data_IF_237784926554
#
_entry.id   IF_237784926554
#
_cell.length_a   1.000
_cell.length_b   1.000
_cell.length_c   1.000
_cell.angle_alpha   90.00
_cell.angle_beta   90.00
_cell.angle_gamma   90.00
#
_symmetry.space_group_name_H-M   'P 1'
#
loop_
_entity.id
_entity.type
_entity.pdbx_description
1 polymer ?
#
# COMPACT_ATOMS: atom_id res chain seq x y z
N UNK A 1 -25.46 -20.53 2.76
CA UNK A 1 -24.80 -20.13 0.89
C UNK A 1 -24.25 -18.76 1.15
N UNK A 2 -24.90 -17.84 2.10
CA UNK A 2 -24.44 -16.48 2.30
C UNK A 2 -23.19 -16.19 3.32
N UNK A 3 -22.98 -17.37 3.79
CA UNK A 3 -22.51 -17.59 5.75
C UNK A 3 -20.89 -17.39 4.68
N UNK A 4 -20.51 -18.51 3.84
CA UNK A 4 -19.29 -18.81 3.57
C UNK A 4 -19.02 -18.05 2.80
N UNK A 5 -19.67 -17.09 2.05
CA UNK A 5 -18.76 -16.07 1.34
C UNK A 5 -18.05 -14.91 2.05
N UNK A 6 -18.54 -14.80 3.44
CA UNK A 6 -18.43 -13.97 3.85
C UNK A 6 -16.78 -14.59 5.10
N UNK A 7 -17.12 -15.89 5.12
CA UNK A 7 -16.25 -16.32 5.51
C UNK A 7 -14.21 -16.49 4.33
N UNK A 8 -14.77 -16.42 3.50
CA UNK A 8 -13.47 -16.65 2.48
C UNK A 8 -13.16 -15.25 2.10
N UNK A 9 -14.31 -13.85 2.12
CA UNK A 9 -13.74 -12.70 2.01
C UNK A 9 -12.93 -12.46 3.20
N UNK A 10 -13.29 -13.03 4.96
CA UNK A 10 -12.55 -12.21 6.16
C UNK A 10 -11.53 -13.22 5.58
N UNK A 11 -11.11 -14.36 5.33
CA UNK A 11 -9.79 -14.80 5.41
C UNK A 11 -8.69 -14.26 4.24
N UNK A 12 -9.03 -13.62 3.27
CA UNK A 12 -8.43 -13.09 2.21
C UNK A 12 -7.90 -11.45 3.22
N UNK A 13 -8.98 -10.80 3.54
CA UNK A 13 -8.93 -9.39 4.28
C UNK A 13 -7.56 -10.13 4.93
N UNK A 14 -7.71 -11.14 6.01
CA UNK A 14 -6.78 -11.64 7.25
C UNK A 14 -5.43 -11.85 6.48
N UNK A 15 -4.93 -12.06 5.14
CA UNK A 15 -4.04 -12.72 4.46
C UNK A 15 -3.53 -11.34 4.48
N UNK A 16 -4.14 -10.59 4.02
CA UNK A 16 -3.23 -9.07 3.50
C UNK A 16 -3.38 -7.97 4.54
N UNK A 17 -3.86 -8.27 5.81
CA UNK A 17 -3.19 -7.19 7.05
C UNK A 17 -2.69 -8.14 7.56
N UNK A 18 -1.97 -9.38 7.18
CA UNK A 18 -0.64 -9.83 8.19
C UNK A 18 0.43 -8.95 7.60
N UNK A 19 0.57 -7.91 7.02
CA UNK A 19 1.55 -7.16 6.40
C UNK A 19 1.31 -5.60 7.59
N UNK A 20 -0.15 -5.55 7.63
CA UNK A 20 -0.11 -4.07 8.23
C UNK A 20 0.87 -3.58 9.52
N UNK A 21 0.92 -4.66 10.24
CA UNK A 21 1.91 -4.34 11.65
C UNK A 21 3.74 -4.16 11.19
N UNK A 22 3.65 -4.89 10.27
CA UNK A 22 5.19 -4.78 9.85
C UNK A 22 5.46 -3.15 9.13
N UNK A 23 4.78 -2.65 7.84
CA UNK A 23 4.51 -1.54 7.49
C UNK A 23 4.13 -0.30 8.35
N UNK A 24 3.29 -0.41 9.43
CA UNK A 24 3.27 0.81 10.33
C UNK A 24 4.68 0.41 11.26
N UNK A 25 5.39 -0.45 11.40
CA UNK A 25 6.88 -0.61 12.24
C UNK A 25 7.85 0.33 11.60
N UNK A 26 7.65 -0.33 10.32
CA UNK A 26 8.68 0.31 9.17
C UNK A 26 8.66 1.98 9.02
N UNK A 27 6.99 2.60 9.07
CA UNK A 27 6.88 4.02 8.27
C UNK A 27 7.59 4.47 10.18
N UNK A 28 6.86 3.81 11.36
CA UNK A 28 7.51 4.76 12.55
C UNK A 28 8.53 4.92 12.93
N UNK A 29 9.28 3.69 11.66
CA UNK A 29 11.15 3.50 12.54
C UNK A 29 11.57 4.57 11.73
N UNK A 30 11.26 4.79 10.29
CA UNK A 30 11.69 5.54 9.70
C UNK A 30 11.16 7.12 9.56
N UNK A 31 10.39 7.83 10.03
CA UNK A 31 9.70 8.77 10.51
C UNK A 31 10.53 9.32 11.96
N UNK A 32 10.43 8.75 12.61
CA UNK A 32 11.12 9.07 13.98
C UNK A 32 12.90 8.95 13.69
N UNK A 33 13.03 8.23 12.91
CA UNK A 33 14.77 8.85 12.26
C UNK A 33 15.46 9.36 11.37
N UNK A 34 14.13 9.88 10.29
CA UNK A 34 13.90 10.32 9.09
C UNK A 34 14.24 12.01 9.38
N UNK A 35 15.27 12.36 10.25
CA UNK A 35 15.83 13.69 10.35
C UNK A 35 16.34 14.37 9.09
N UNK A 36 14.94 15.43 8.72
CA UNK A 36 15.23 16.05 7.14
C UNK A 36 16.50 16.94 7.54
N UNK A 37 16.98 17.14 8.57
CA UNK A 37 18.06 18.44 8.29
C UNK A 37 19.61 17.59 7.70
N UNK A 38 19.58 16.31 8.15
CA UNK A 38 20.62 15.26 8.27
C UNK A 38 21.37 15.07 7.05
N UNK A 39 20.46 14.38 6.30
CA UNK A 39 20.78 13.37 4.86
C UNK A 39 19.98 13.77 3.62
N UNK A 40 20.82 14.78 2.95
CA UNK A 40 20.05 14.96 1.84
C UNK A 40 19.42 13.39 0.29
N UNK A 41 20.76 12.45 0.82
CA UNK A 41 20.52 11.17 -0.24
C UNK A 41 19.23 10.12 0.87
N UNK A 42 19.05 10.57 2.28
CA UNK A 42 17.40 10.07 2.49
C UNK A 42 16.41 10.68 1.96
N UNK A 43 16.34 11.65 1.55
CA UNK A 43 15.30 12.78 1.08
C UNK A 43 15.02 12.28 -0.60
N UNK A 44 16.08 12.19 -1.15
CA UNK A 44 15.88 11.53 -2.34
C UNK A 44 15.43 10.11 -2.29
N UNK A 45 15.96 9.60 -1.35
CA UNK A 45 15.25 7.85 -1.38
C UNK A 45 13.93 8.22 -1.20
N UNK A 46 13.65 8.97 -0.10
CA UNK A 46 11.93 9.00 0.34
C UNK A 46 11.29 9.27 -0.82
N UNK A 47 11.52 10.49 -1.78
CA UNK A 47 10.94 10.94 -2.76
C UNK A 47 10.63 9.85 -4.28
N UNK A 48 11.98 9.27 -4.44
CA UNK A 48 11.90 8.38 -5.44
C UNK A 48 11.31 6.97 -4.69
N UNK A 49 11.07 6.83 -3.56
CA UNK A 49 10.18 5.61 -3.04
C UNK A 49 8.50 6.31 -3.07
N UNK A 50 8.24 7.38 -2.48
CA UNK A 50 6.41 8.39 -3.06
C UNK A 50 6.02 7.83 -4.53
N UNK A 51 7.22 8.32 -5.37
CA UNK A 51 6.93 8.73 -6.71
C UNK A 51 6.60 7.33 -7.34
N UNK A 52 7.39 6.63 -6.96
CA UNK A 52 7.24 4.72 -7.63
C UNK A 52 5.63 4.37 -6.67
N UNK A 53 5.53 4.62 -5.36
CA UNK A 53 3.93 4.26 -5.06
C UNK A 53 3.27 4.61 -5.65
N UNK A 54 3.20 6.11 -6.00
CA UNK A 54 2.61 6.90 -6.47
C UNK A 54 2.46 6.53 -8.33
N UNK A 55 3.23 5.74 -8.89
CA UNK A 55 3.32 5.25 -10.02
C UNK A 55 2.16 3.74 -10.00
N UNK A 56 2.51 2.86 -8.98
CA UNK A 56 1.69 1.45 -8.73
C UNK A 56 0.06 2.30 -8.45
N UNK A 57 -0.09 3.18 -7.09
CA UNK A 57 -1.46 3.88 -6.99
C UNK A 57 -1.70 3.87 -8.37
N UNK A 58 -1.53 4.43 -9.62
CA UNK A 58 -2.22 5.35 -10.78
C UNK A 58 -2.24 3.68 -11.29
N UNK A 59 -1.30 2.99 -11.80
CA UNK A 59 -1.98 1.09 -12.08
C UNK A 59 -2.85 1.09 -11.56
N UNK A 60 -3.17 0.54 -10.53
CA UNK A 60 -4.03 -0.01 -9.81
C UNK A 60 -5.48 0.61 -9.87
N UNK A 61 -5.31 2.09 -10.12
CA UNK A 61 -6.65 2.53 -10.09
C UNK A 61 -7.25 2.63 -11.58
N UNK A 62 -6.32 2.77 -12.87
CA UNK A 62 -6.30 2.59 -14.32
C UNK A 62 -6.86 1.25 -14.35
N UNK A 63 -6.26 0.61 -13.78
CA UNK A 63 -6.81 -1.42 -13.71
C UNK A 63 -7.64 -1.35 -13.84
N UNK A 64 -8.39 -0.97 -12.48
CA UNK A 64 -9.71 -1.23 -11.69
C UNK A 64 -11.05 -0.50 -12.27
N UNK A 65 -10.60 1.02 -12.83
CA UNK A 65 -11.47 1.87 -13.88
C UNK A 65 -11.70 0.74 -14.86
N UNK A 66 -10.64 0.30 -15.57
CA UNK A 66 -10.83 -0.25 -17.16
C UNK A 66 -11.67 -1.90 -16.72
N UNK A 67 -11.58 -2.55 -15.83
CA UNK A 67 -12.54 -3.77 -15.13
C UNK A 67 -14.09 -3.24 -15.46
N UNK A 68 -14.05 -2.21 -14.56
CA UNK A 68 -15.08 -1.43 -14.31
C UNK A 68 -15.98 -1.01 -15.75
N UNK A 69 -15.21 -1.07 -16.49
CA UNK A 69 -15.60 -0.67 -17.72
C UNK A 69 -16.15 -2.01 -18.60
N UNK A 70 -15.72 -2.95 -18.51
CA UNK A 70 -15.47 -4.10 -19.08
C UNK A 70 -17.02 -5.09 -18.36
N UNK A 71 -17.34 -4.49 -17.27
CA UNK A 71 -18.69 -5.24 -16.54
C UNK A 71 -19.61 -4.61 -17.02
N UNK A 72 -20.23 -3.71 -17.67
CA UNK A 72 -20.89 -2.93 -18.08
C UNK A 72 -21.55 -3.29 -19.80
#
# INVERSE_FOLDING_TARGET
MISDLKYLAVNSITKKVKFLPYALVGIAIFTLNGSSDINPYLQVYVTLLEAQLGVVLVYFLTKKLGSLHKDK
#
